data_IF_904896065409
#
_entry.id   IF_904896065409
#
_cell.length_a   1.000
_cell.length_b   1.000
_cell.length_c   1.000
_cell.angle_alpha   90.00
_cell.angle_beta   90.00
_cell.angle_gamma   90.00
#
_symmetry.space_group_name_H-M   'P 1'
#
loop_
_entity.id
_entity.type
_entity.pdbx_description
1 polymer ?
#
# COMPACT_ATOMS: atom_id res chain seq x y z
N UNK A 1 -5.56 -14.64 -45.55
CA UNK A 1 -6.31 -14.77 -44.22
C UNK A 1 -5.99 -13.70 -42.68
N UNK A 2 -6.51 -12.36 -42.17
CA UNK A 2 -5.74 -11.68 -41.61
C UNK A 2 -6.10 -12.30 -39.89
N UNK A 3 -5.45 -12.00 -39.20
CA UNK A 3 -5.69 -12.79 -37.65
C UNK A 3 -6.24 -11.36 -37.19
N UNK A 4 -7.57 -11.52 -36.53
CA UNK A 4 -8.54 -10.44 -35.61
C UNK A 4 -7.78 -10.27 -34.33
N UNK A 5 -6.66 -9.22 -33.77
CA UNK A 5 -6.44 -9.11 -32.58
C UNK A 5 -6.95 -8.02 -32.38
N UNK A 6 -7.14 -8.47 -30.82
CA UNK A 6 -8.17 -7.19 -29.96
C UNK A 6 -7.30 -6.46 -29.45
N UNK A 7 -6.86 -5.40 -29.76
CA UNK A 7 -6.25 -4.11 -29.34
C UNK A 7 -6.62 -3.84 -27.62
N UNK A 8 -7.38 -3.66 -27.27
CA UNK A 8 -7.87 -3.39 -26.16
C UNK A 8 -7.40 -4.37 -24.97
N UNK A 9 -7.18 -5.97 -25.51
CA UNK A 9 -6.86 -6.88 -24.51
C UNK A 9 -5.37 -6.85 -24.51
N UNK A 10 -4.59 -6.37 -25.61
CA UNK A 10 -3.04 -5.88 -25.80
C UNK A 10 -2.45 -4.49 -25.08
N UNK A 11 -3.68 -3.96 -24.66
CA UNK A 11 -3.16 -2.72 -24.14
C UNK A 11 -3.59 -2.73 -22.19
N UNK A 12 -4.43 -3.06 -21.83
CA UNK A 12 -4.56 -4.00 -20.81
C UNK A 12 -3.53 -4.63 -20.65
N UNK A 13 -2.95 -5.47 -20.80
CA UNK A 13 -1.72 -6.57 -20.78
C UNK A 13 -0.38 -5.54 -20.88
N UNK A 14 -0.36 -4.62 -21.46
CA UNK A 14 1.02 -3.60 -21.30
C UNK A 14 0.52 -2.60 -20.41
N UNK A 15 -0.44 -2.63 -19.83
CA UNK A 15 -0.75 -1.62 -18.57
C UNK A 15 -0.35 -2.39 -17.36
N UNK A 16 -1.10 -3.80 -17.29
CA UNK A 16 -0.51 -4.64 -16.14
C UNK A 16 1.01 -4.69 -15.91
N UNK A 17 1.64 -4.80 -16.94
CA UNK A 17 3.15 -5.24 -17.16
C UNK A 17 4.12 -3.82 -16.35
N UNK A 18 3.16 -2.53 -16.92
CA UNK A 18 3.81 -1.32 -16.65
C UNK A 18 3.87 -1.24 -14.86
N UNK A 19 2.51 -1.65 -14.34
CA UNK A 19 2.01 -1.24 -13.72
C UNK A 19 3.07 -2.54 -12.42
N UNK A 20 3.33 -3.53 -12.71
CA UNK A 20 4.31 -4.36 -11.80
C UNK A 20 5.75 -4.05 -12.19
N UNK A 21 6.11 -3.42 -13.17
CA UNK A 21 7.62 -2.95 -13.19
C UNK A 21 7.74 -1.57 -11.89
N UNK A 22 6.57 -0.77 -12.22
CA UNK A 22 6.56 0.42 -11.31
C UNK A 22 6.53 0.29 -10.07
N UNK A 23 5.79 -0.91 -9.32
CA UNK A 23 5.55 -1.58 -8.11
C UNK A 23 6.90 -2.28 -7.85
N UNK A 24 7.28 -2.60 -8.61
CA UNK A 24 9.00 -3.31 -8.27
C UNK A 24 10.05 -2.41 -8.35
N UNK A 25 10.01 -1.61 -8.78
CA UNK A 25 10.77 -0.33 -8.85
C UNK A 25 10.79 0.63 -7.24
N UNK A 26 9.03 0.80 -7.02
CA UNK A 26 8.99 1.19 -5.88
C UNK A 26 9.60 0.23 -4.76
N UNK A 27 9.51 -0.37 -4.34
CA UNK A 27 10.05 -1.68 -3.82
C UNK A 27 11.61 -1.18 -3.67
N UNK A 28 12.13 -1.38 -4.70
CA UNK A 28 13.70 -1.06 -4.74
C UNK A 28 13.74 0.24 -4.16
N UNK A 29 13.14 1.56 -4.39
CA UNK A 29 13.94 2.36 -4.44
C UNK A 29 13.21 3.13 -2.79
N UNK A 30 12.21 2.72 -2.31
CA UNK A 30 11.37 3.35 -0.97
C UNK A 30 12.12 1.95 0.22
N UNK A 31 12.09 0.49 -0.12
CA UNK A 31 12.19 -0.97 0.86
C UNK A 31 10.85 -0.84 1.32
N UNK A 32 10.06 0.08 0.92
CA UNK A 32 8.52 -0.76 1.74
C UNK A 32 7.33 -0.30 0.80
N UNK A 33 6.34 -1.22 0.35
CA UNK A 33 5.14 -1.02 -0.18
C UNK A 33 4.28 -0.23 1.02
N UNK A 34 3.31 0.24 -0.49
CA UNK A 34 2.08 1.07 0.36
C UNK A 34 1.07 0.17 1.55
N UNK A 35 1.07 -1.21 1.65
CA UNK A 35 0.45 -2.00 1.71
C UNK A 35 0.90 -2.31 3.69
N UNK A 36 2.45 -2.29 3.36
CA UNK A 36 3.45 -2.16 4.81
C UNK A 36 3.29 -1.01 5.38
N UNK A 37 3.29 0.34 5.03
CA UNK A 37 2.59 1.48 5.86
C UNK A 37 1.57 1.42 5.98
N UNK A 38 0.56 1.06 5.42
CA UNK A 38 -0.49 0.78 6.03
C UNK A 38 -0.77 0.39 7.46
N UNK A 39 0.00 -0.97 7.02
CA UNK A 39 -0.02 -2.01 8.13
C UNK A 39 0.47 -1.03 9.56
N UNK A 40 1.48 -0.85 9.25
CA UNK A 40 2.44 0.10 10.37
C UNK A 40 1.42 1.38 11.10
N UNK A 41 0.86 2.00 10.13
CA UNK A 41 -0.10 3.21 10.71
C UNK A 41 -0.89 2.51 11.34
N UNK A 42 -1.17 1.11 10.81
CA UNK A 42 -2.59 0.56 11.61
C UNK A 42 -2.14 0.20 12.94
N UNK A 43 -0.73 -0.09 12.67
CA UNK A 43 -0.42 -1.35 14.26
C UNK A 43 -0.25 -0.18 15.31
N UNK A 44 0.01 1.40 14.84
CA UNK A 44 0.32 2.42 15.70
C UNK A 44 -0.84 2.89 16.29
N UNK A 45 -1.93 3.26 15.10
CA UNK A 45 -3.29 3.90 15.61
C UNK A 45 -3.45 2.68 17.03
N UNK A 46 -3.71 1.70 16.67
CA UNK A 46 -4.23 0.69 17.78
C UNK A 46 -3.67 0.92 19.12
N UNK A 47 -1.68 0.57 19.08
CA UNK A 47 -0.94 1.16 20.16
C UNK A 47 -1.18 2.59 20.94
N UNK A 48 -1.61 3.53 20.05
CA UNK A 48 -1.95 5.02 20.63
C UNK A 48 -3.27 4.45 21.16
N UNK A 49 -4.13 4.18 20.67
CA UNK A 49 -5.48 3.73 21.50
C UNK A 49 -5.16 2.84 22.76
N UNK A 50 -4.35 2.19 22.57
CA UNK A 50 -4.40 1.31 24.13
C UNK A 50 -3.90 2.08 24.77
N UNK A 51 -2.89 2.72 24.85
CA UNK A 51 -2.27 3.91 25.63
C UNK A 51 -3.29 4.91 25.70
N UNK A 52 -4.08 5.37 25.61
CA UNK A 52 -5.07 7.03 25.29
C UNK A 52 -6.04 5.67 26.92
N UNK A 53 -6.65 4.86 26.08
CA UNK A 53 -7.30 4.23 27.31
C UNK A 53 -7.04 3.60 28.55
N UNK A 54 -5.60 3.45 28.54
CA UNK A 54 -5.10 3.13 29.64
C UNK A 54 -4.77 4.45 30.53
N UNK A 55 -4.63 5.66 29.94
CA UNK A 55 -4.39 6.87 30.69
C UNK A 55 -4.90 7.38 31.75
N UNK A 56 -4.49 7.17 32.82
CA UNK A 56 -5.08 7.86 34.03
C UNK A 56 -4.99 9.42 34.14
N UNK A 57 -6.77 9.90 34.65
CA UNK A 57 -6.62 11.43 34.79
C UNK A 57 -5.04 12.01 35.10
N UNK A 58 -4.95 12.93 34.85
CA UNK A 58 -3.85 13.77 35.25
C UNK A 58 -3.90 14.29 37.17
N UNK A 59 -3.48 13.51 38.01
CA UNK A 59 -3.37 13.94 39.40
C UNK A 59 -3.30 15.44 39.28
N UNK A 60 -4.49 16.29 40.00
CA UNK A 60 -4.67 17.23 40.34
C UNK A 60 -3.75 18.05 41.96
N UNK A 61 -2.59 18.60 41.63
CA UNK A 61 -1.95 18.98 43.03
C UNK A 61 -2.72 20.52 42.70
#
# INVERSE_FOLDING_TARGET
MGEIVNLNRVKKQQARVAATAEAAANRAKHGRTAAEKANDRRAEARRQALLDGAKRPPTKD
#
